data_IF_497321561612
#
_entry.id   IF_497321561612
#
_cell.length_a   1.000
_cell.length_b   1.000
_cell.length_c   1.000
_cell.angle_alpha   90.00
_cell.angle_beta   90.00
_cell.angle_gamma   90.00
#
_symmetry.space_group_name_H-M   'P 1'
#
loop_
_entity.id
_entity.type
_entity.pdbx_description
1 polymer ?
#
# COMPACT_ATOMS: atom_id res chain seq x y z
N UNK A 1 -30.82 -11.76 48.14
CA UNK A 1 -29.08 -11.90 47.90
C UNK A 1 -28.46 -12.78 47.14
N UNK A 2 -29.12 -12.86 45.70
CA UNK A 2 -28.43 -13.52 44.37
C UNK A 2 -28.38 -12.29 42.84
N UNK A 3 -28.70 -11.37 42.93
CA UNK A 3 -28.60 -10.40 41.85
C UNK A 3 -27.31 -9.81 42.18
N UNK A 4 -26.59 -9.59 43.27
CA UNK A 4 -24.98 -8.98 42.69
C UNK A 4 -23.95 -9.36 41.95
N UNK A 5 -24.39 -11.03 41.95
CA UNK A 5 -23.05 -12.05 41.18
C UNK A 5 -23.24 -12.09 39.35
N UNK A 6 -24.63 -11.41 39.26
CA UNK A 6 -24.43 -11.54 37.95
C UNK A 6 -24.18 -10.36 36.94
N UNK A 7 -24.26 -9.43 37.71
CA UNK A 7 -23.29 -8.09 37.30
C UNK A 7 -21.80 -7.85 37.16
N UNK A 8 -21.13 -8.71 38.48
CA UNK A 8 -19.77 -8.71 38.12
C UNK A 8 -19.50 -9.86 36.82
N UNK A 9 -20.08 -10.90 36.64
CA UNK A 9 -19.84 -12.01 35.09
C UNK A 9 -19.96 -11.00 33.79
N UNK A 10 -21.25 -9.81 33.48
CA UNK A 10 -21.24 -9.47 32.67
C UNK A 10 -20.18 -8.09 32.35
N UNK A 11 -19.52 -7.54 33.69
CA UNK A 11 -18.04 -6.76 33.04
C UNK A 11 -17.30 -7.29 32.90
N UNK A 12 -17.11 -8.78 33.16
CA UNK A 12 -15.64 -8.97 32.51
C UNK A 12 -16.10 -9.44 31.57
N UNK A 13 -17.32 -9.49 31.13
CA UNK A 13 -17.20 -10.36 29.51
C UNK A 13 -17.42 -8.80 28.91
N UNK A 14 -17.68 -8.26 29.09
CA UNK A 14 -17.91 -6.82 28.26
C UNK A 14 -16.46 -5.84 28.29
N UNK A 15 -15.25 -6.36 28.98
CA UNK A 15 -13.93 -5.85 28.74
C UNK A 15 -12.82 -6.64 28.09
N UNK A 16 -13.31 -8.11 28.29
CA UNK A 16 -12.48 -8.99 27.19
C UNK A 16 -13.14 -8.85 25.86
N UNK A 17 -14.35 -8.06 25.18
CA UNK A 17 -15.10 -8.03 23.82
C UNK A 17 -14.24 -6.74 23.62
N UNK A 18 -13.54 -5.83 24.31
CA UNK A 18 -13.31 -4.52 24.54
C UNK A 18 -11.94 -4.71 23.74
N UNK A 19 -10.77 -5.93 23.77
CA UNK A 19 -9.83 -5.65 23.22
C UNK A 19 -9.85 -5.58 21.97
N UNK A 20 -9.68 -4.58 21.38
CA UNK A 20 -9.74 -4.37 19.82
C UNK A 20 -8.39 -5.10 18.82
N UNK A 21 -9.30 -6.28 17.92
CA UNK A 21 -8.45 -7.13 17.58
C UNK A 21 -7.26 -6.48 16.69
N UNK A 22 -6.39 -6.27 17.16
CA UNK A 22 -5.12 -5.78 16.84
C UNK A 22 -5.09 -7.19 15.57
N UNK A 23 -5.09 -6.61 14.10
CA UNK A 23 -5.12 -7.59 13.30
C UNK A 23 -3.65 -8.48 13.21
N UNK A 24 -4.00 -9.32 13.25
CA UNK A 24 -3.03 -10.68 13.29
C UNK A 24 -1.83 -10.42 12.29
N UNK A 25 -0.55 -10.30 12.60
CA UNK A 25 0.63 -9.89 11.95
C UNK A 25 0.71 -10.65 10.63
N UNK A 26 0.06 -10.18 10.16
CA UNK A 26 0.59 -11.31 8.48
C UNK A 26 2.39 -11.57 8.25
N UNK A 27 2.41 -12.20 9.08
CA UNK A 27 3.81 -12.53 8.42
C UNK A 27 3.95 -13.37 6.64
N UNK A 28 4.43 -12.96 6.29
CA UNK A 28 4.43 -13.10 4.55
C UNK A 28 5.91 -13.87 4.33
N UNK A 29 6.21 -15.19 4.82
CA UNK A 29 7.31 -15.84 4.50
C UNK A 29 8.31 -15.43 3.49
N UNK A 30 7.70 -15.20 2.39
CA UNK A 30 8.33 -15.31 0.89
C UNK A 30 7.69 -13.70 0.17
N UNK A 31 8.18 -12.70 0.70
CA UNK A 31 7.81 -11.75 0.15
C UNK A 31 7.88 -11.03 -1.38
N UNK A 32 7.37 -10.20 -2.00
CA UNK A 32 7.16 -10.04 -3.91
C UNK A 32 8.58 -9.42 -3.40
N UNK A 33 9.72 -9.47 -4.11
CA UNK A 33 10.87 -8.99 -4.26
C UNK A 33 10.69 -8.63 -5.81
N UNK A 34 11.28 -7.33 -6.19
CA UNK A 34 10.78 -6.67 -7.51
C UNK A 34 12.20 -6.90 -8.13
N UNK A 35 13.18 -7.04 -7.60
CA UNK A 35 14.80 -6.82 -8.02
C UNK A 35 14.91 -8.56 -8.63
N UNK A 36 13.87 -9.54 -7.61
CA UNK A 36 14.29 -11.01 -8.17
C UNK A 36 12.62 -11.36 -8.18
N UNK A 37 11.74 -10.90 -9.22
CA UNK A 37 10.51 -11.09 -8.93
C UNK A 37 10.33 -12.95 -9.67
N UNK A 38 9.80 -13.82 -8.97
CA UNK A 38 9.47 -15.42 -8.64
C UNK A 38 8.45 -15.75 -8.36
N UNK A 39 7.47 -16.84 -8.77
CA UNK A 39 6.21 -17.63 -8.59
C UNK A 39 6.17 -18.10 -7.56
N UNK A 40 5.43 -17.53 -6.57
CA UNK A 40 5.06 -18.03 -5.56
C UNK A 40 5.31 -17.25 -4.41
N UNK A 41 5.78 -15.95 -4.68
CA UNK A 41 6.08 -14.59 -4.09
C UNK A 41 4.58 -13.72 -3.56
N UNK A 42 4.31 -13.18 -2.62
CA UNK A 42 3.16 -12.61 -1.87
C UNK A 42 3.82 -11.18 -1.07
N UNK A 43 2.76 -10.76 -1.28
CA UNK A 43 2.84 -9.44 -0.18
C UNK A 43 1.30 -8.78 0.18
N UNK A 44 1.49 -8.71 1.77
CA UNK A 44 0.23 -8.26 1.97
C UNK A 44 0.20 -6.96 2.17
N UNK A 45 -1.35 -6.08 2.17
CA UNK A 45 -1.43 -4.72 2.41
C UNK A 45 -2.41 -4.55 3.33
N UNK A 46 -2.65 -3.38 4.14
CA UNK A 46 -3.96 -3.04 4.43
C UNK A 46 -4.27 -1.48 4.09
N UNK A 47 -5.80 -1.72 3.68
CA UNK A 47 -6.63 -0.07 3.28
C UNK A 47 -6.24 0.70 4.23
N UNK A 48 -5.97 1.95 4.30
CA UNK A 48 -6.00 2.91 5.50
C UNK A 48 -6.71 4.08 4.61
N UNK A 49 -7.30 5.23 5.54
CA UNK A 49 -7.61 6.33 5.37
C UNK A 49 -7.49 6.89 6.54
N UNK A 50 -7.11 8.62 6.39
CA UNK A 50 -6.25 9.38 7.73
C UNK A 50 -6.60 10.77 6.77
N UNK A 51 -5.74 11.50 7.44
CA UNK A 51 -5.57 12.84 6.81
C UNK A 51 -3.92 13.69 6.77
N UNK A 52 -3.81 14.42 6.12
CA UNK A 52 -2.45 15.33 6.37
C UNK A 52 -1.86 15.74 7.52
N UNK A 53 -3.17 16.04 8.36
CA UNK A 53 -2.77 16.54 9.70
C UNK A 53 -2.30 15.18 10.96
N UNK A 54 -2.77 13.90 10.67
CA UNK A 54 -2.79 13.14 11.35
C UNK A 54 -1.93 12.12 10.69
N UNK A 55 -0.34 12.20 10.44
CA UNK A 55 0.31 10.90 9.94
C UNK A 55 0.38 9.67 11.01
N UNK A 56 -0.24 9.92 12.57
CA UNK A 56 0.30 8.98 13.45
C UNK A 56 -0.87 9.05 14.32
N UNK A 57 -2.13 9.23 14.25
CA UNK A 57 -3.27 8.95 14.73
C UNK A 57 -4.40 7.57 14.65
N UNK A 58 -5.24 8.25 14.30
CA UNK A 58 -6.49 7.12 14.70
C UNK A 58 -6.13 6.80 12.80
N UNK A 59 -6.01 5.73 12.22
CA UNK A 59 -5.66 5.11 11.28
C UNK A 59 -7.34 4.70 11.10
N UNK A 60 -8.05 4.80 10.40
CA UNK A 60 -8.95 4.54 9.84
C UNK A 60 -8.70 3.08 9.07
N UNK A 61 -8.37 1.59 9.55
CA UNK A 61 -7.88 0.43 8.98
C UNK A 61 -9.69 0.03 8.21
N UNK A 62 -9.92 -0.07 7.19
CA UNK A 62 -11.44 0.32 6.61
C UNK A 62 -11.83 -1.18 6.60
N UNK A 63 -11.08 -2.37 7.03
CA UNK A 63 -10.98 -3.91 7.17
C UNK A 63 -10.28 -4.35 5.70
N UNK A 64 -10.39 -3.52 4.62
CA UNK A 64 -9.64 -4.38 3.33
C UNK A 64 -8.30 -4.50 3.83
N UNK A 65 -8.17 -5.82 3.04
CA UNK A 65 -6.97 -6.17 2.73
C UNK A 65 -6.59 -6.99 1.78
N UNK A 66 -5.02 -6.54 1.48
CA UNK A 66 -4.78 -6.81 -0.07
C UNK A 66 -4.11 -7.76 -0.84
N UNK A 67 -3.58 -8.64 -1.06
CA UNK A 67 -2.60 -9.03 -1.65
C UNK A 67 -1.84 -9.04 -3.41
N UNK A 68 -0.55 -8.69 -3.17
CA UNK A 68 -0.01 -8.95 -4.47
C UNK A 68 1.00 -9.81 -4.37
N UNK A 69 0.53 -10.95 -5.11
CA UNK A 69 1.28 -12.34 -5.81
C UNK A 69 1.62 -12.05 -6.88
N UNK A 70 2.63 -13.15 -7.33
CA UNK A 70 3.60 -13.10 -8.60
C UNK A 70 3.20 -14.59 -8.62
N UNK A 71 2.63 -14.87 -10.13
CA UNK A 71 2.67 -16.11 -10.77
C UNK A 71 2.77 -15.98 -11.69
N UNK A 72 3.10 -17.63 -12.49
CA UNK A 72 3.80 -17.59 -13.87
C UNK A 72 2.61 -18.57 -14.28
N UNK A 73 2.73 -18.27 -15.45
CA UNK A 73 1.83 -18.50 -16.64
C UNK A 73 2.66 -18.80 -18.09
N UNK A 74 2.23 -19.89 -18.38
CA UNK A 74 2.69 -19.48 -20.17
C UNK A 74 4.41 -19.39 -20.11
N UNK A 75 5.43 -19.78 -19.06
CA UNK A 75 6.36 -18.98 -19.21
C UNK A 75 6.33 -17.73 -18.79
N UNK A 76 5.56 -16.87 -18.81
CA UNK A 76 5.95 -15.37 -18.39
C UNK A 76 5.04 -15.09 -17.01
N UNK A 77 5.45 -14.13 -16.71
CA UNK A 77 5.32 -13.49 -14.95
C UNK A 77 3.99 -12.54 -14.99
N UNK A 78 2.98 -12.54 -14.05
CA UNK A 78 2.24 -11.87 -13.96
C UNK A 78 2.66 -11.37 -12.52
N UNK A 79 1.64 -10.18 -11.66
CA UNK A 79 1.17 -9.40 -10.80
C UNK A 79 -0.02 -9.82 -10.62
N UNK A 80 -0.90 -10.51 -9.51
CA UNK A 80 -1.88 -10.94 -8.95
C UNK A 80 -2.36 -9.84 -7.99
N UNK A 81 -3.39 -8.88 -7.86
CA UNK A 81 -3.81 -8.69 -6.96
C UNK A 81 -5.49 -9.32 -6.69
N UNK A 82 -5.45 -9.35 -5.30
CA UNK A 82 -6.78 -9.96 -4.85
C UNK A 82 -7.05 -9.45 -3.82
N UNK A 83 -8.57 -9.41 -2.76
CA UNK A 83 -8.26 -8.99 -2.01
C UNK A 83 -8.57 -10.50 -0.83
N UNK A 84 -7.93 -10.16 0.48
CA UNK A 84 -8.22 -11.21 1.53
C UNK A 84 -9.17 -11.70 1.74
N UNK A 85 -9.36 -12.88 2.24
CA UNK A 85 -11.00 -13.69 3.05
C UNK A 85 -11.38 -12.49 3.93
N UNK A 86 -10.22 -11.72 4.17
CA UNK A 86 -11.17 -11.15 5.86
C UNK A 86 -11.13 -9.90 5.33
N UNK A 87 -10.92 -9.08 4.06
CA UNK A 87 -10.95 -8.05 3.76
C UNK A 87 -12.63 -8.03 3.63
N UNK A 88 -13.47 -6.69 3.99
CA UNK A 88 -14.32 -6.21 3.96
C UNK A 88 -14.68 -6.30 2.55
N UNK A 89 -14.35 -5.57 1.19
CA UNK A 89 -14.76 -5.85 -0.18
C UNK A 89 -14.68 -7.12 -0.26
N UNK A 90 -13.97 -8.32 0.07
CA UNK A 90 -13.82 -9.49 -0.06
C UNK A 90 -15.68 -10.15 0.68
N UNK A 91 -15.75 -9.97 1.87
CA UNK A 91 -17.00 -10.57 2.69
C UNK A 91 -18.33 -9.82 2.40
N UNK A 92 -18.25 -8.31 1.02
CA UNK A 92 -19.51 -8.20 0.98
C UNK A 92 -20.11 -8.52 -0.40
N UNK A 93 -19.03 -9.38 -0.93
CA UNK A 93 -19.36 -9.96 -2.30
C UNK A 93 -19.28 -8.48 -3.49
N UNK A 94 -18.61 -7.52 -3.27
CA UNK A 94 -18.46 -6.36 -4.04
C UNK A 94 -17.18 -6.76 -4.43
N UNK A 95 -16.14 -7.16 -4.45
CA UNK A 95 -15.22 -7.65 -5.42
C UNK A 95 -14.09 -8.88 -5.25
N UNK A 96 -14.62 -10.00 -5.84
CA UNK A 96 -14.12 -11.14 -5.66
C UNK A 96 -13.23 -11.78 -6.65
N UNK A 97 -13.14 -11.16 -8.12
CA UNK A 97 -12.13 -11.10 -9.08
C UNK A 97 -10.49 -10.43 -8.89
N UNK A 98 -9.77 -12.05 -9.09
CA UNK A 98 -8.46 -11.61 -9.27
C UNK A 98 -7.67 -10.86 -10.45
N UNK A 99 -7.28 -9.80 -10.25
CA UNK A 99 -6.39 -8.85 -11.41
C UNK A 99 -5.03 -9.17 -11.72
N UNK A 100 -5.31 -9.47 -12.89
CA UNK A 100 -4.03 -10.17 -13.38
C UNK A 100 -3.25 -8.74 -14.09
N UNK A 101 -1.68 -8.43 -13.46
CA UNK A 101 -1.02 -7.62 -14.50
C UNK A 101 -0.04 -8.55 -15.59
N UNK A 102 0.34 -8.49 -16.90
CA UNK A 102 1.36 -9.04 -16.91
C UNK A 102 2.30 -8.11 -16.96
N UNK A 103 3.56 -8.38 -16.40
CA UNK A 103 4.83 -7.56 -16.13
C UNK A 103 6.05 -8.26 -17.03
N UNK A 104 7.31 -7.13 -17.91
CA UNK A 104 8.29 -7.79 -18.13
C UNK A 104 9.54 -7.17 -17.57
N UNK A 105 10.95 -7.49 -17.73
CA UNK A 105 11.49 -7.57 -16.71
C UNK A 105 12.43 -6.79 -18.37
N UNK A 106 13.10 -5.52 -17.89
CA UNK A 106 13.63 -4.84 -18.78
C UNK A 106 14.87 -4.63 -18.28
N UNK A 107 16.11 -5.10 -18.85
CA UNK A 107 17.21 -4.70 -17.68
C UNK A 107 17.36 -5.08 -16.67
N UNK A 108 16.61 -4.00 -15.86
CA UNK A 108 16.87 -3.79 -14.40
C UNK A 108 15.33 -3.35 -13.68
N UNK A 109 14.39 -3.08 -14.74
CA UNK A 109 13.33 -2.38 -14.44
C UNK A 109 11.91 -3.32 -14.74
N UNK A 110 11.17 -3.00 -14.00
CA UNK A 110 9.61 -3.54 -14.44
C UNK A 110 8.54 -2.81 -15.07
N UNK A 111 8.28 -3.69 -16.50
CA UNK A 111 7.66 -2.92 -17.11
C UNK A 111 6.02 -3.68 -17.25
N UNK A 112 5.17 -2.85 -16.20
CA UNK A 112 3.35 -3.04 -16.50
C UNK A 112 2.59 -2.20 -17.14
N UNK A 113 2.17 -3.04 -18.16
CA UNK A 113 1.17 -2.24 -19.37
C UNK A 113 -0.16 -2.20 -19.07
N UNK A 114 -0.85 -3.12 -18.30
CA UNK A 114 -2.45 -2.64 -18.19
C UNK A 114 -2.86 -2.32 -16.59
N UNK A 115 -2.00 -1.53 -16.12
CA UNK A 115 -2.48 -1.26 -14.38
C UNK A 115 -3.40 -0.08 -14.38
N UNK A 116 -4.17 0.22 -15.31
CA UNK A 116 -5.41 1.19 -14.97
C UNK A 116 -6.29 0.27 -14.42
N UNK A 117 -6.10 -0.90 -13.91
CA UNK A 117 -7.10 -1.55 -13.28
C UNK A 117 -6.51 -2.17 -11.42
N UNK A 118 -5.45 -1.79 -11.54
CA UNK A 118 -4.38 -2.12 -10.39
C UNK A 118 -5.13 -1.42 -9.19
N UNK A 119 -5.31 -2.04 -8.00
CA UNK A 119 -5.18 -1.15 -6.93
C UNK A 119 -3.83 -0.41 -6.22
N UNK A 120 -3.27 -0.90 -6.42
CA UNK A 120 -1.91 -0.50 -5.92
C UNK A 120 -1.21 0.57 -7.28
N UNK A 121 -1.10 0.33 -8.09
CA UNK A 121 -0.29 0.84 -9.57
C UNK A 121 -1.32 2.27 -10.36
N UNK A 122 -2.82 2.13 -10.36
CA UNK A 122 -3.72 2.83 -10.74
C UNK A 122 -3.30 4.13 -11.39
N UNK A 123 -2.46 5.17 -10.21
CA UNK A 123 -2.53 6.43 -10.74
C UNK A 123 -0.83 6.68 -11.08
N UNK A 124 -0.11 5.30 -11.22
CA UNK A 124 1.35 5.23 -11.84
C UNK A 124 1.32 6.09 -13.46
N UNK A 125 2.01 7.09 -13.49
CA UNK A 125 2.18 7.84 -15.01
C UNK A 125 3.11 6.63 -16.05
N UNK A 126 3.98 5.96 -15.61
CA UNK A 126 4.72 5.33 -16.76
C UNK A 126 4.24 3.99 -16.03
N UNK A 127 4.51 3.69 -18.07
CA UNK A 127 4.42 1.63 -17.37
C UNK A 127 5.81 1.11 -16.85
N UNK A 128 6.87 1.51 -16.70
CA UNK A 128 8.20 0.99 -15.65
C UNK A 128 8.33 1.18 -13.93
N UNK A 129 8.29 0.45 -13.50
CA UNK A 129 8.79 0.79 -12.01
C UNK A 129 10.22 0.51 -12.09
N UNK A 130 11.01 1.84 -12.03
CA UNK A 130 12.80 1.90 -11.83
C UNK A 130 13.47 0.94 -10.53
N UNK A 131 14.11 0.19 -10.72
CA UNK A 131 14.85 -0.39 -9.41
C UNK A 131 15.81 0.00 -9.24
N UNK A 132 16.44 0.82 -10.25
CA UNK A 132 17.82 1.64 -10.71
C UNK A 132 18.17 2.46 -10.95
N UNK A 133 17.25 3.98 -10.66
CA UNK A 133 16.62 4.76 -11.20
C UNK A 133 18.42 6.31 -11.41
N UNK A 134 18.77 6.05 -12.52
CA UNK A 134 20.27 6.77 -12.79
C UNK A 134 20.22 8.59 -12.51
N UNK A 135 18.81 8.74 -12.22
CA UNK A 135 18.96 10.14 -11.92
C UNK A 135 17.94 10.18 -10.47
N UNK A 136 18.71 10.54 -9.12
CA UNK A 136 18.24 10.27 -8.19
C UNK A 136 17.83 12.07 -7.71
N UNK A 137 16.82 12.75 -7.28
CA UNK A 137 16.35 13.75 -6.67
C UNK A 137 16.10 13.26 -5.29
N UNK A 138 17.07 13.94 -4.54
CA UNK A 138 16.53 13.60 -3.24
C UNK A 138 15.19 14.51 -2.56
N UNK A 139 14.37 13.91 -2.51
CA UNK A 139 12.86 14.68 -1.86
C UNK A 139 13.10 14.40 -0.03
N UNK A 140 11.85 15.03 0.58
CA UNK A 140 11.61 15.46 1.65
C UNK A 140 10.25 15.04 2.01
N UNK A 141 10.11 14.45 2.92
CA UNK A 141 8.73 14.33 3.60
C UNK A 141 8.34 15.77 4.23
N UNK A 142 7.25 16.50 4.24
CA UNK A 142 6.82 17.86 4.51
C UNK A 142 5.27 17.22 5.38
N UNK A 143 4.57 16.91 6.22
CA UNK A 143 3.12 16.20 6.31
C UNK A 143 3.09 15.00 5.40
N UNK A 144 1.79 15.16 4.88
CA UNK A 144 1.76 13.93 3.70
C UNK A 144 2.31 13.94 2.59
N UNK A 145 2.74 15.35 2.18
CA UNK A 145 3.09 15.72 1.04
C UNK A 145 4.55 15.17 0.96
N UNK A 146 5.12 14.98 -0.41
CA UNK A 146 6.49 15.03 -0.91
C UNK A 146 6.74 15.93 -1.36
N UNK A 147 7.94 16.35 -1.13
CA UNK A 147 8.73 17.77 -1.37
C UNK A 147 10.22 17.46 -2.05
N UNK A 148 10.07 17.59 -3.42
CA UNK A 148 11.59 18.41 -4.36
C UNK A 148 11.69 19.86 -3.75
N UNK A 149 13.00 19.44 -3.24
CA UNK A 149 13.02 20.63 -2.92
C UNK A 149 12.19 22.14 -1.68
N UNK A 150 11.71 22.96 -2.43
CA UNK A 150 10.76 23.57 -1.67
C UNK A 150 9.56 23.61 -2.64
N UNK A 151 9.05 23.08 -3.52
CA UNK A 151 7.87 22.45 -4.54
C UNK A 151 7.52 21.23 -3.70
N UNK A 152 6.00 21.48 -3.50
CA UNK A 152 5.45 19.69 -3.62
C UNK A 152 6.17 19.08 -4.83
N UNK A 153 5.85 17.42 -4.82
CA UNK A 153 6.61 16.88 -5.98
C UNK A 153 5.21 16.26 -6.02
N UNK A 154 4.82 16.35 -7.54
CA UNK A 154 4.37 16.41 -8.29
C UNK A 154 4.45 15.67 -9.87
N UNK A 155 4.58 14.68 -10.72
CA UNK A 155 4.75 14.35 -12.14
C UNK A 155 5.82 13.48 -12.07
N UNK A 156 6.52 13.09 -13.47
CA UNK A 156 6.66 12.05 -13.95
C UNK A 156 8.52 12.06 -13.41
N UNK A 157 9.05 12.79 -12.60
CA UNK A 157 10.36 12.53 -11.82
C UNK A 157 10.74 11.22 -10.99
N UNK A 158 11.52 10.60 -10.84
CA UNK A 158 11.53 9.74 -10.13
C UNK A 158 12.97 10.00 -8.50
N UNK A 159 12.32 9.65 -7.05
CA UNK A 159 12.47 10.32 -5.98
C UNK A 159 13.11 9.68 -5.54
N UNK A 160 14.00 9.65 -4.50
CA UNK A 160 14.61 9.10 -3.33
C UNK A 160 14.09 9.58 -1.93
N UNK A 161 13.70 8.84 -0.99
CA UNK A 161 13.33 8.88 0.36
C UNK A 161 14.16 8.66 1.20
N UNK A 162 14.82 9.03 2.09
CA UNK A 162 15.35 8.59 3.05
C UNK A 162 14.54 7.88 4.34
N UNK A 163 13.73 8.92 4.68
CA UNK A 163 12.42 8.70 5.58
C UNK A 163 11.30 9.12 5.08
N UNK A 164 10.12 8.16 5.32
CA UNK A 164 8.69 8.37 4.87
C UNK A 164 7.70 8.07 6.39
N UNK A 165 6.70 8.58 7.14
CA UNK A 165 5.98 8.56 7.81
C UNK A 165 4.88 8.41 7.82
N UNK A 166 4.18 7.29 7.26
CA UNK A 166 2.69 7.43 7.32
C UNK A 166 2.29 5.93 8.46
N UNK A 167 0.63 6.10 8.64
CA UNK A 167 0.20 5.36 8.94
C UNK A 167 0.83 4.55 10.50
N UNK A 168 1.86 4.98 11.53
CA UNK A 168 2.54 5.12 12.09
C UNK A 168 3.52 3.92 11.55
N UNK A 169 3.50 3.72 10.79
CA UNK A 169 4.86 3.13 9.58
C UNK A 169 5.98 3.91 9.68
N UNK A 170 7.27 4.00 9.59
CA UNK A 170 8.01 4.26 9.47
C UNK A 170 9.02 3.70 8.11
N UNK A 171 9.01 4.13 6.91
CA UNK A 171 10.21 3.54 5.99
C UNK A 171 10.76 3.96 5.28
N UNK A 172 12.12 3.69 5.23
CA UNK A 172 13.11 3.99 4.89
C UNK A 172 13.67 3.69 3.42
N UNK A 173 15.07 4.71 3.22
CA UNK A 173 15.51 4.13 1.71
C UNK A 173 14.58 3.92 0.23
N UNK A 174 13.78 4.51 0.55
CA UNK A 174 12.67 4.36 -0.66
C UNK A 174 13.08 5.34 -1.95
N UNK A 175 12.61 4.45 -3.00
CA UNK A 175 12.16 5.46 -4.38
C UNK A 175 10.75 5.60 -4.46
N UNK A 176 10.55 6.94 -4.50
CA UNK A 176 8.71 7.58 -4.66
C UNK A 176 8.96 8.12 -5.87
N UNK A 177 7.87 8.09 -6.45
CA UNK A 177 7.34 8.42 -7.83
C UNK A 177 5.70 9.11 -7.51
N UNK A 178 5.37 10.08 -8.03
CA UNK A 178 3.94 10.71 -8.16
C UNK A 178 4.07 10.79 -9.64
N UNK A 179 2.37 10.25 -9.92
CA UNK A 179 2.07 10.50 -10.94
C UNK A 179 0.37 11.18 -10.94
N UNK A 180 0.11 12.60 -11.53
CA UNK A 180 -1.58 12.72 -11.89
C UNK A 180 -0.97 13.79 -13.57
N UNK A 181 -2.05 13.65 -13.92
CA UNK A 181 -2.52 14.83 -14.70
C UNK A 181 -2.58 16.00 -14.18
N UNK A 182 -2.05 17.41 -13.84
CA UNK A 182 -2.26 18.01 -13.33
C UNK A 182 -3.75 18.76 -13.37
N UNK A 183 -4.67 18.46 -14.12
CA UNK A 183 -6.18 19.02 -14.31
C UNK A 183 -7.09 18.49 -13.44
N UNK A 184 -6.68 16.70 -12.71
CA UNK A 184 -7.87 15.95 -11.69
C UNK A 184 -7.09 16.52 -9.94
N UNK A 185 -6.19 17.85 -9.92
CA UNK A 185 -6.13 17.84 -8.18
C UNK A 185 -5.74 16.65 -7.28
N UNK A 186 -5.43 15.57 -7.87
CA UNK A 186 -5.25 14.46 -7.01
C UNK A 186 -3.62 14.68 -7.21
N UNK A 187 -3.45 14.12 -5.81
CA UNK A 187 -2.06 13.83 -5.54
C UNK A 187 -1.65 11.80 -5.22
N UNK A 188 -0.76 11.72 -5.83
CA UNK A 188 -0.60 10.13 -5.80
C UNK A 188 1.11 9.84 -5.11
N UNK A 189 1.40 9.11 -4.64
CA UNK A 189 2.59 8.35 -3.87
C UNK A 189 2.98 6.88 -3.94
N UNK A 190 3.47 6.29 -5.10
CA UNK A 190 3.85 4.92 -4.93
C UNK A 190 5.18 4.79 -4.24
N UNK A 191 5.81 3.94 -3.01
CA UNK A 191 7.11 4.38 -2.93
C UNK A 191 7.28 2.83 -2.84
N UNK A 192 8.53 2.76 -3.48
CA UNK A 192 9.28 1.03 -3.21
C UNK A 192 10.23 0.90 -3.29
N UNK A 193 11.06 -0.36 -3.19
CA UNK A 193 12.29 -0.36 -3.40
C UNK A 193 12.64 -1.75 -4.01
N UNK A 194 14.15 -1.66 -4.52
CA UNK A 194 14.21 -3.76 -5.19
C UNK A 194 13.19 -4.69 -4.34
N UNK A 195 13.33 -4.53 -2.59
CA UNK A 195 12.45 -5.67 -2.40
C UNK A 195 11.19 -5.85 -1.71
N UNK A 196 10.60 -4.77 -2.78
CA UNK A 196 9.14 -4.99 -2.76
C UNK A 196 8.48 -2.91 -2.74
N UNK A 197 7.00 -3.85 -3.22
CA UNK A 197 6.15 -1.95 -3.09
C UNK A 197 6.19 -2.03 -1.63
N UNK A 198 5.91 -0.79 -0.73
CA UNK A 198 6.01 -0.44 0.40
C UNK A 198 4.40 0.15 0.75
N UNK A 199 4.37 1.10 -0.09
CA UNK A 199 2.78 1.96 0.05
C UNK A 199 2.45 2.52 -1.28
N UNK A 200 1.61 2.47 -1.52
CA UNK A 200 0.54 3.41 -2.49
C UNK A 200 -0.73 4.25 -2.11
N UNK A 201 -0.88 5.14 -2.51
CA UNK A 201 -1.85 6.22 -1.83
C UNK A 201 -2.23 7.38 -2.94
N UNK A 202 -3.18 8.17 -2.89
CA UNK A 202 -3.71 8.98 -2.90
C UNK A 202 -4.14 10.29 -2.33
N UNK A 203 -3.64 11.32 -2.78
CA UNK A 203 -4.50 12.65 -1.40
C UNK A 203 -5.37 13.45 -2.22
N UNK A 204 -6.45 14.24 -1.51
CA UNK A 204 -7.60 14.61 -2.65
C UNK A 204 -7.99 15.42 -1.26
N UNK A 205 -8.02 16.84 -1.25
CA UNK A 205 -8.63 17.76 -0.35
C UNK A 205 -7.83 17.86 0.99
N UNK A 206 -6.64 17.23 1.35
CA UNK A 206 -5.76 16.61 2.50
C UNK A 206 -6.40 15.63 3.00
N UNK A 207 -7.33 14.53 2.39
CA UNK A 207 -7.30 13.09 2.83
C UNK A 207 -6.80 12.15 1.83
N UNK A 208 -6.01 11.14 2.41
CA UNK A 208 -5.75 10.10 2.25
C UNK A 208 -6.48 8.86 2.00
N UNK A 209 -5.89 8.02 1.30
CA UNK A 209 -6.53 6.83 0.64
C UNK A 209 -5.80 5.92 0.23
N UNK A 210 -5.33 4.54 0.38
CA UNK A 210 -4.40 4.10 -0.01
C UNK A 210 -3.95 2.36 0.83
N UNK A 211 -2.89 1.89 0.60
CA UNK A 211 -2.35 0.79 1.07
C UNK A 211 -1.12 1.22 1.27
N UNK A 212 -1.01 0.41 2.32
CA UNK A 212 0.50 0.13 3.18
C UNK A 212 0.80 -1.52 3.54
N UNK A 213 1.58 -1.54 3.04
CA UNK A 213 2.42 -3.45 2.98
C UNK A 213 2.13 -3.18 4.75
N UNK A 214 1.83 -4.69 4.46
CA UNK A 214 1.97 -5.01 6.40
C UNK A 214 3.31 -5.25 6.65
#
# INVERSE_FOLDING_TARGET
MKSFSYLWVITTILMVACEHDSPELYYTPNPVDLSLPADGQASHYIRYTTTCEDLTGELEYRGDTLTLAISERNDSLFFQEYYTQLSTAYTEDKIQDTIMHHFEIVENDLLIRDRLMSQLFYFYGNDTIHLTPSGRSVMRQKGCRVFLKDVVFVGDEIGQLDHFLMAGKSIHHQTVVSCVPDFFALEGYLLYSPNGLQLSHTIINDRITGWIKL
#
